data_IF_085573220924
#
_entry.id   IF_085573220924
#
_cell.length_a   1.000
_cell.length_b   1.000
_cell.length_c   1.000
_cell.angle_alpha   90.00
_cell.angle_beta   90.00
_cell.angle_gamma   90.00
#
_symmetry.space_group_name_H-M   'P 1'
#
loop_
_entity.id
_entity.type
_entity.pdbx_description
1 polymer ?
#
# COMPACT_ATOMS: atom_id res chain seq x y z
N UNK A 1 2.40 -57.40 -70.60
CA UNK A 1 2.63 -55.99 -71.11
C UNK A 1 2.80 -54.98 -69.82
N UNK A 2 3.46 -54.28 -69.44
CA UNK A 2 4.86 -53.44 -70.65
C UNK A 2 5.69 -52.59 -69.96
N UNK A 3 5.23 -52.11 -68.61
CA UNK A 3 5.91 -50.73 -68.39
C UNK A 3 5.41 -50.44 -66.50
N UNK A 4 6.00 -49.63 -65.62
CA UNK A 4 7.87 -49.21 -66.12
C UNK A 4 7.95 -48.74 -64.18
N UNK A 5 8.88 -49.17 -63.72
CA UNK A 5 9.15 -48.62 -62.14
C UNK A 5 10.46 -47.64 -62.64
N UNK A 6 10.49 -46.86 -61.44
CA UNK A 6 11.48 -47.06 -60.59
C UNK A 6 10.61 -46.01 -59.27
N UNK A 7 11.64 -46.20 -57.97
CA UNK A 7 11.36 -45.68 -56.58
C UNK A 7 12.62 -45.70 -55.80
N UNK A 8 12.54 -44.48 -55.08
CA UNK A 8 13.97 -44.19 -54.18
C UNK A 8 13.07 -43.01 -53.05
N UNK A 9 13.94 -43.28 -52.03
CA UNK A 9 14.43 -44.19 -51.04
C UNK A 9 14.93 -43.53 -49.55
N UNK A 10 14.56 -43.94 -48.28
CA UNK A 10 15.21 -44.14 -47.27
C UNK A 10 15.23 -42.77 -46.13
N UNK A 11 15.88 -42.75 -45.25
CA UNK A 11 15.79 -41.45 -43.40
C UNK A 11 16.91 -41.36 -43.14
N UNK A 12 17.10 -40.99 -42.77
CA UNK A 12 17.20 -39.54 -41.69
C UNK A 12 18.49 -38.80 -40.75
N UNK A 13 18.25 -37.75 -40.41
CA UNK A 13 18.83 -37.07 -39.22
C UNK A 13 20.08 -36.44 -39.13
N UNK A 14 20.40 -36.22 -37.66
CA UNK A 14 21.65 -35.20 -36.68
C UNK A 14 21.45 -33.93 -37.02
N UNK A 15 21.48 -33.46 -35.57
CA UNK A 15 21.92 -32.13 -35.63
C UNK A 15 23.37 -32.20 -35.02
N UNK A 16 24.54 -31.03 -35.10
CA UNK A 16 25.15 -30.44 -34.26
C UNK A 16 24.40 -29.33 -33.65
N UNK A 17 25.67 -29.03 -32.17
CA UNK A 17 25.70 -27.87 -31.55
C UNK A 17 26.69 -26.55 -31.91
N UNK A 18 27.29 -26.00 -31.13
CA UNK A 18 27.24 -24.83 -31.42
C UNK A 18 28.52 -23.84 -31.66
N UNK A 19 28.40 -22.63 -32.43
CA UNK A 19 29.42 -21.76 -32.19
C UNK A 19 29.39 -20.39 -31.87
N UNK A 20 29.98 -19.27 -30.95
CA UNK A 20 30.30 -18.65 -31.25
C UNK A 20 31.60 -17.69 -30.51
N UNK A 21 31.87 -16.85 -29.95
CA UNK A 21 31.28 -15.44 -30.68
C UNK A 21 32.30 -14.72 -31.22
N UNK A 22 32.02 -13.88 -31.86
CA UNK A 22 32.76 -12.55 -32.61
C UNK A 22 32.08 -10.98 -32.73
N UNK A 23 33.45 -10.42 -32.28
CA UNK A 23 32.74 -8.92 -32.37
C UNK A 23 33.83 -8.04 -32.56
N UNK A 24 33.20 -6.84 -33.87
CA UNK A 24 34.01 -6.04 -34.10
C UNK A 24 33.62 -4.90 -33.83
N UNK A 25 34.30 -3.58 -33.71
CA UNK A 25 34.06 -2.42 -33.34
C UNK A 25 34.74 -1.07 -34.32
N UNK A 26 33.40 -0.28 -34.12
CA UNK A 26 33.60 0.85 -34.93
C UNK A 26 34.00 1.99 -33.91
N UNK A 27 34.99 2.88 -34.07
CA UNK A 27 34.98 4.32 -33.50
C UNK A 27 35.19 5.34 -34.40
N UNK A 28 34.69 6.73 -34.13
CA UNK A 28 34.97 7.60 -34.23
C UNK A 28 35.13 8.69 -33.29
N UNK A 29 36.19 9.48 -33.20
CA UNK A 29 36.57 10.25 -31.88
C UNK A 29 37.17 11.64 -32.58
N UNK A 30 36.33 12.69 -32.29
CA UNK A 30 37.12 14.35 -31.83
C UNK A 30 36.47 15.14 -31.09
N UNK A 31 36.97 15.11 -29.85
CA UNK A 31 38.27 15.87 -29.26
C UNK A 31 37.89 17.50 -29.05
N UNK A 32 38.06 17.62 -27.94
CA UNK A 32 37.69 18.62 -26.65
C UNK A 32 39.13 19.75 -27.03
N UNK A 33 38.86 21.02 -26.92
CA UNK A 33 39.73 21.83 -26.18
C UNK A 33 38.82 23.21 -25.62
N UNK A 34 39.02 23.25 -23.94
CA UNK A 34 39.50 24.48 -23.07
C UNK A 34 39.11 25.78 -23.89
N UNK A 35 38.69 26.54 -22.91
CA UNK A 35 39.31 26.93 -21.18
C UNK A 35 37.98 28.03 -20.99
N UNK A 36 38.45 28.69 -19.48
CA UNK A 36 38.52 28.28 -17.99
C UNK A 36 37.89 28.45 -17.27
N UNK A 37 37.94 28.64 -16.08
CA UNK A 37 37.52 29.33 -14.44
C UNK A 37 37.04 30.92 -14.85
N UNK A 38 35.92 30.82 -13.64
CA UNK A 38 36.66 31.57 -12.22
C UNK A 38 34.71 31.45 -11.89
N UNK A 39 34.91 32.01 -10.31
CA UNK A 39 34.36 31.66 -9.10
C UNK A 39 33.45 33.10 -9.22
N UNK A 40 31.34 32.27 -8.82
CA UNK A 40 30.96 32.96 -8.18
C UNK A 40 30.24 32.03 -7.07
N UNK A 41 29.68 32.84 -5.64
CA UNK A 41 29.23 31.97 -5.15
C UNK A 41 27.94 32.56 -5.15
N UNK A 42 26.74 32.04 -4.73
CA UNK A 42 25.16 32.80 -4.34
C UNK A 42 25.00 31.45 -3.45
N UNK A 43 24.91 31.98 -2.42
CA UNK A 43 24.01 30.98 -1.60
C UNK A 43 22.10 31.22 -2.03
N UNK A 44 21.47 30.22 -2.25
CA UNK A 44 20.06 30.21 -2.21
C UNK A 44 19.91 29.27 -0.49
N UNK A 45 19.30 30.62 -0.30
CA UNK A 45 19.19 30.62 1.54
C UNK A 45 17.37 30.09 1.79
N UNK A 46 17.44 28.99 1.61
CA UNK A 46 16.19 28.01 1.70
C UNK A 46 16.03 28.58 3.11
N UNK A 47 14.42 29.43 3.28
CA UNK A 47 14.41 29.78 4.67
C UNK A 47 13.56 28.28 5.26
N UNK A 48 14.33 27.62 5.90
CA UNK A 48 13.48 26.76 7.17
C UNK A 48 13.33 27.70 8.40
N UNK A 49 11.65 28.09 7.71
CA UNK A 49 11.08 28.48 9.20
C UNK A 49 10.56 27.43 9.81
N UNK A 50 11.20 26.97 10.55
CA UNK A 50 11.16 26.50 12.19
C UNK A 50 9.99 26.69 12.71
N UNK A 51 8.80 26.36 12.68
CA UNK A 51 7.61 26.56 13.36
C UNK A 51 8.02 25.27 14.21
N UNK A 52 8.49 25.75 15.62
CA UNK A 52 8.47 24.87 16.91
C UNK A 52 6.88 25.02 17.65
N UNK A 53 6.17 24.38 16.91
CA UNK A 53 5.06 23.78 17.36
C UNK A 53 5.08 22.37 17.84
N UNK A 54 4.41 22.18 19.39
CA UNK A 54 3.91 20.83 19.63
C UNK A 54 2.95 20.48 19.31
N UNK A 55 3.13 19.95 17.89
CA UNK A 55 1.87 18.90 17.33
C UNK A 55 1.65 17.73 18.15
N UNK A 56 0.57 17.67 18.58
CA UNK A 56 0.05 16.14 19.37
C UNK A 56 -0.79 16.02 18.55
N UNK A 57 -0.51 15.62 16.87
CA UNK A 57 -1.38 15.74 15.87
C UNK A 57 -1.88 13.98 15.50
N UNK A 58 -1.02 13.42 16.55
CA UNK A 58 -1.31 11.68 15.87
C UNK A 58 -1.56 10.81 17.37
N UNK A 59 -2.72 11.65 18.08
CA UNK A 59 -2.75 11.02 19.34
C UNK A 59 -4.38 9.98 19.09
N UNK A 60 -4.19 9.00 19.82
CA UNK A 60 -5.49 7.72 19.49
C UNK A 60 -6.56 8.88 19.28
N UNK A 61 -7.28 9.83 20.03
CA UNK A 61 -8.59 10.37 19.96
C UNK A 61 -8.61 11.62 18.78
N UNK A 62 -7.69 11.83 18.28
CA UNK A 62 -7.25 12.63 17.02
C UNK A 62 -7.31 11.54 15.79
N UNK A 63 -7.04 10.31 16.06
CA UNK A 63 -6.74 9.54 14.68
C UNK A 63 -8.27 8.60 14.99
N UNK A 64 -8.88 8.49 15.96
CA UNK A 64 -10.27 8.54 16.14
C UNK A 64 -11.10 9.31 15.35
N UNK A 65 -11.22 10.82 15.61
CA UNK A 65 -12.81 11.16 15.22
C UNK A 65 -11.85 11.68 13.59
N UNK A 66 -10.85 11.71 13.15
CA UNK A 66 -10.09 11.39 11.49
C UNK A 66 -10.50 10.44 11.07
N UNK A 67 -10.59 9.53 11.60
CA UNK A 67 -10.97 8.29 10.74
C UNK A 67 -12.72 8.08 10.61
N UNK A 68 -13.89 8.15 11.71
CA UNK A 68 -14.71 8.59 12.05
C UNK A 68 -15.61 9.76 11.17
N UNK A 69 -14.53 10.59 10.85
CA UNK A 69 -15.02 11.87 9.66
C UNK A 69 -14.85 11.51 8.47
N UNK A 70 -13.90 10.44 8.40
CA UNK A 70 -13.72 10.06 6.83
C UNK A 70 -14.81 8.94 6.48
N UNK A 71 -15.22 7.93 7.42
CA UNK A 71 -16.10 7.51 7.35
C UNK A 71 -17.48 7.46 7.16
N UNK A 72 -17.86 8.62 7.87
CA UNK A 72 -19.17 9.33 7.46
C UNK A 72 -19.15 9.72 6.23
N UNK A 73 -18.19 11.05 6.20
CA UNK A 73 -18.46 11.36 4.67
C UNK A 73 -18.22 10.51 3.19
N UNK A 74 -17.84 9.38 3.47
CA UNK A 74 -17.87 8.31 2.39
C UNK A 74 -18.86 8.08 2.08
N UNK A 75 -19.80 7.53 3.18
CA UNK A 75 -20.95 6.30 3.43
C UNK A 75 -22.00 7.37 3.16
N UNK A 76 -22.59 9.02 3.33
CA UNK A 76 -23.36 9.60 3.38
C UNK A 76 -23.96 9.70 4.70
N UNK A 77 -23.36 9.11 5.63
CA UNK A 77 -23.70 8.81 6.87
C UNK A 77 -23.57 9.97 8.06
N UNK A 78 -24.38 10.21 9.47
CA UNK A 78 -24.12 10.91 10.72
C UNK A 78 -23.84 9.77 11.52
N UNK A 79 -23.09 9.09 12.42
CA UNK A 79 -23.32 8.19 13.26
C UNK A 79 -23.99 8.47 14.42
N UNK A 80 -25.04 7.56 15.22
CA UNK A 80 -25.23 7.94 16.35
C UNK A 80 -24.08 7.85 17.30
N UNK A 81 -24.48 8.88 18.38
CA UNK A 81 -23.85 8.78 19.82
C UNK A 81 -23.68 7.23 20.28
N UNK A 82 -24.80 6.15 20.06
CA UNK A 82 -24.56 4.55 20.27
C UNK A 82 -23.09 4.29 19.75
N UNK A 83 -22.72 4.27 18.18
CA UNK A 83 -22.07 3.57 17.34
C UNK A 83 -20.98 4.35 17.70
N UNK A 84 -20.77 5.60 18.38
CA UNK A 84 -19.54 6.78 18.67
C UNK A 84 -19.12 6.33 19.95
N UNK A 85 -20.18 5.67 20.57
CA UNK A 85 -19.52 4.74 22.06
C UNK A 85 -18.79 3.52 21.75
N UNK A 86 -19.34 3.13 20.81
CA UNK A 86 -18.81 1.64 20.29
C UNK A 86 -17.64 1.79 19.52
N UNK A 87 -16.95 2.87 19.13
CA UNK A 87 -15.80 2.49 18.45
C UNK A 87 -14.60 3.41 19.68
N UNK A 88 -14.00 2.85 20.44
CA UNK A 88 -13.14 3.46 21.32
C UNK A 88 -11.61 3.82 21.00
N UNK A 89 -11.42 4.99 22.10
CA UNK A 89 -9.89 5.58 21.52
C UNK A 89 -8.88 4.14 21.50
N UNK A 90 -9.10 3.02 22.77
CA UNK A 90 -8.07 1.96 22.67
C UNK A 90 -7.87 1.31 21.56
N UNK A 91 -9.00 1.45 20.50
CA UNK A 91 -8.42 0.22 19.13
C UNK A 91 -7.57 1.07 18.15
N UNK A 92 -6.92 2.13 18.27
CA UNK A 92 -6.26 2.75 17.99
C UNK A 92 -4.97 3.07 18.19
N UNK A 93 -4.07 2.26 17.69
CA UNK A 93 -2.47 2.94 18.13
C UNK A 93 -1.94 3.72 18.21
N UNK A 94 -0.96 4.30 19.71
CA UNK A 94 -0.58 5.49 19.45
C UNK A 94 0.64 5.29 18.90
N UNK A 95 1.05 6.22 17.48
CA UNK A 95 1.92 6.42 16.73
C UNK A 95 2.58 7.89 17.05
N UNK A 96 1.92 8.72 17.91
CA UNK A 96 1.93 10.17 18.13
C UNK A 96 3.66 10.95 18.22
N UNK A 97 4.68 9.99 19.00
CA UNK A 97 5.90 10.54 19.25
C UNK A 97 6.86 10.92 17.48
N UNK A 98 6.61 10.17 16.72
CA UNK A 98 7.42 10.57 15.53
C UNK A 98 6.72 10.82 13.94
N UNK A 99 6.91 12.06 13.95
CA UNK A 99 6.45 13.09 12.74
C UNK A 99 7.41 12.90 11.59
N UNK A 100 8.02 11.86 11.74
CA UNK A 100 8.37 11.38 10.31
C UNK A 100 8.10 10.54 9.78
N UNK A 101 7.69 10.55 8.40
CA UNK A 101 7.66 9.47 7.47
C UNK A 101 8.40 8.29 7.19
N UNK A 102 9.06 8.49 8.17
CA UNK A 102 10.38 7.10 8.13
C UNK A 102 9.32 5.72 8.25
N UNK A 103 9.44 5.31 7.12
CA UNK A 103 8.84 3.82 7.32
C UNK A 103 9.60 2.60 8.06
N UNK A 104 11.08 2.97 8.26
CA UNK A 104 11.68 2.17 9.08
C UNK A 104 11.38 1.79 10.66
N UNK A 105 10.75 2.95 11.26
CA UNK A 105 10.07 2.80 12.60
C UNK A 105 8.78 2.57 12.79
N UNK A 106 7.88 1.71 11.65
CA UNK A 106 6.94 1.21 11.87
C UNK A 106 6.96 -0.04 12.76
N UNK A 107 8.06 -0.79 12.51
CA UNK A 107 8.20 -2.08 13.05
C UNK A 107 8.44 -1.84 14.74
N UNK A 108 8.66 -0.90 15.35
CA UNK A 108 8.46 -0.44 17.13
C UNK A 108 7.84 -0.51 17.13
N UNK A 109 6.33 0.35 16.79
CA UNK A 109 4.82 0.43 16.81
C UNK A 109 4.16 -1.07 16.91
N UNK A 110 4.45 -1.64 15.72
CA UNK A 110 3.83 -2.83 15.47
C UNK A 110 4.38 -3.91 15.99
N UNK A 111 5.62 -3.95 16.71
CA UNK A 111 5.96 -5.23 17.70
C UNK A 111 5.29 -4.24 19.52
N UNK A 112 4.99 -3.62 20.06
CA UNK A 112 4.86 -2.63 20.86
C UNK A 112 3.37 -3.08 20.88
N UNK A 113 2.72 -3.29 19.53
CA UNK A 113 1.38 -3.75 19.69
C UNK A 113 0.50 -5.12 20.21
N UNK A 114 2.39 -5.84 19.82
CA UNK A 114 1.94 -7.52 20.41
C UNK A 114 2.34 -7.53 21.33
N UNK A 115 2.82 -6.87 22.25
CA UNK A 115 4.05 -6.84 23.37
C UNK A 115 5.07 -8.19 23.65
N UNK A 116 4.83 -9.28 24.50
CA UNK A 116 5.53 -10.23 24.78
C UNK A 116 5.26 -11.17 23.62
N UNK A 117 4.58 -11.19 23.01
CA UNK A 117 4.21 -12.11 21.80
C UNK A 117 4.63 -11.64 20.43
N UNK A 118 5.31 -10.72 20.31
CA UNK A 118 5.70 -10.30 19.31
C UNK A 118 6.58 -11.26 18.08
N UNK A 119 7.41 -11.46 18.73
CA UNK A 119 8.03 -12.57 18.09
C UNK A 119 7.15 -14.01 17.62
N UNK A 120 6.40 -14.64 18.45
CA UNK A 120 5.50 -15.49 17.95
C UNK A 120 4.63 -15.04 16.80
N UNK A 121 3.32 -13.91 16.96
CA UNK A 121 2.35 -13.74 16.40
C UNK A 121 3.25 -13.49 14.45
N UNK A 122 5.03 -12.48 14.94
CA UNK A 122 4.75 -12.22 13.32
C UNK A 122 6.18 -12.42 13.00
N UNK A 123 7.02 -13.07 13.83
CA UNK A 123 8.38 -13.79 13.08
C UNK A 123 8.47 -15.02 12.77
N UNK A 124 7.67 -16.00 13.51
CA UNK A 124 8.17 -17.28 13.15
C UNK A 124 7.25 -18.00 11.80
N UNK A 125 8.24 -18.70 10.88
CA UNK A 125 8.32 -19.14 9.55
C UNK A 125 7.19 -20.50 9.82
N UNK A 126 7.07 -21.30 11.05
CA UNK A 126 6.65 -22.25 11.02
C UNK A 126 5.19 -22.24 11.21
N UNK A 127 4.43 -22.83 9.75
CA UNK A 127 2.86 -23.65 10.15
C UNK A 127 3.14 -24.67 11.19
N UNK A 128 2.03 -24.46 12.11
CA UNK A 128 1.64 -25.67 13.11
C UNK A 128 0.03 -25.78 12.57
N UNK A 129 -0.02 -26.66 12.01
CA UNK A 129 -1.38 -27.55 11.46
C UNK A 129 -2.25 -27.75 12.64
N UNK A 130 -3.74 -27.07 12.89
CA UNK A 130 -4.45 -26.98 13.76
C UNK A 130 -4.34 -26.18 15.04
N UNK A 131 -2.78 -25.64 14.70
CA UNK A 131 -2.54 -24.75 15.79
C UNK A 131 -2.65 -22.84 15.45
N UNK A 132 -2.48 -22.81 13.86
CA UNK A 132 -2.35 -21.54 13.06
C UNK A 132 -3.13 -21.86 11.56
N UNK A 133 -4.67 -21.36 11.48
CA UNK A 133 -5.50 -21.38 10.46
C UNK A 133 -4.07 -20.43 9.04
N UNK A 134 -4.18 -21.23 7.89
CA UNK A 134 -3.36 -20.86 6.85
C UNK A 134 -3.87 -19.33 6.39
N UNK A 135 -3.49 -18.63 5.52
CA UNK A 135 -3.62 -17.53 4.96
C UNK A 135 -4.44 -16.34 6.07
N UNK A 136 -4.16 -16.84 7.01
CA UNK A 136 -4.44 -15.62 8.18
C UNK A 136 -3.49 -14.87 8.94
N UNK A 137 -3.53 -13.80 8.66
CA UNK A 137 -2.38 -12.76 9.22
C UNK A 137 -2.45 -12.11 10.45
N UNK A 138 -1.52 -11.67 11.24
CA UNK A 138 -1.68 -10.94 12.54
C UNK A 138 -1.84 -9.69 12.29
N UNK A 139 -0.86 -9.33 10.90
CA UNK A 139 -1.04 -7.65 10.34
C UNK A 139 -1.24 -7.77 9.12
N UNK A 140 -2.57 -6.72 8.79
CA UNK A 140 -2.59 -6.51 7.68
C UNK A 140 -2.69 -4.92 7.13
N UNK A 141 -1.96 -4.79 6.47
CA UNK A 141 -1.54 -3.54 5.91
C UNK A 141 -2.18 -3.04 4.02
N UNK A 142 -3.37 -2.23 4.15
CA UNK A 142 -3.99 -1.78 3.32
C UNK A 142 -3.66 -0.02 2.92
N UNK A 143 -3.42 -0.37 1.49
CA UNK A 143 -2.32 0.83 0.76
C UNK A 143 -3.30 1.57 -0.16
N UNK A 144 -2.71 2.36 -0.65
CA UNK A 144 -4.00 3.14 -2.04
C UNK A 144 -3.24 2.45 -3.39
N UNK A 145 -2.05 1.97 -3.54
CA UNK A 145 -1.45 1.55 -4.24
C UNK A 145 -0.44 0.17 -4.29
N UNK A 146 -0.08 -0.63 -5.06
CA UNK A 146 1.22 -1.61 -4.79
C UNK A 146 2.41 -1.00 -4.60
N UNK A 147 2.78 0.75 -5.10
CA UNK A 147 3.71 1.13 -4.54
C UNK A 147 4.20 1.21 -3.06
N UNK A 148 3.26 1.91 -2.73
CA UNK A 148 2.87 2.19 -0.99
C UNK A 148 2.90 0.81 -0.12
N UNK A 149 2.32 -0.27 -0.61
CA UNK A 149 2.17 -1.29 0.10
C UNK A 149 3.43 -1.81 -0.03
N UNK A 150 4.03 -1.79 -1.08
CA UNK A 150 5.86 -2.43 -1.15
C UNK A 150 6.62 -1.56 0.06
N UNK A 151 5.93 -0.58 -0.14
CA UNK A 151 6.93 0.72 0.76
C UNK A 151 7.06 0.25 2.15
N UNK A 152 5.75 0.05 2.85
CA UNK A 152 5.29 0.13 4.18
C UNK A 152 5.82 -1.37 4.57
N UNK A 153 6.27 -2.46 3.62
CA UNK A 153 6.46 -3.90 3.71
C UNK A 153 8.07 -3.65 4.18
N UNK A 154 9.19 -2.53 3.62
CA UNK A 154 10.04 -2.32 3.63
C UNK A 154 10.74 -2.17 5.73
N UNK A 155 9.48 -1.07 5.69
CA UNK A 155 9.55 -0.80 6.99
C UNK A 155 9.73 -1.84 8.20
N UNK A 156 8.71 -3.29 7.60
CA UNK A 156 8.99 -4.00 8.61
C UNK A 156 9.63 -5.50 8.48
N UNK A 157 10.78 -5.08 7.67
CA UNK A 157 11.28 -6.18 6.93
C UNK A 157 12.09 -7.71 7.74
N UNK A 158 12.73 -6.31 8.94
CA UNK A 158 13.41 -8.15 10.05
C UNK A 158 12.01 -8.60 10.44
N UNK A 159 11.00 -8.45 10.84
CA UNK A 159 9.63 -8.80 11.57
C UNK A 159 10.01 -10.16 9.63
N UNK A 160 9.97 -10.02 9.02
CA UNK A 160 9.67 -11.00 7.40
C UNK A 160 10.44 -11.88 7.03
N UNK A 161 11.42 -12.24 7.93
CA UNK A 161 13.06 -12.72 7.35
C UNK A 161 12.37 -13.94 7.27
N UNK A 162 11.63 -14.69 8.64
CA UNK A 162 11.41 -16.08 8.94
C UNK A 162 10.40 -16.54 7.61
N UNK A 163 8.95 -15.99 7.89
CA UNK A 163 7.88 -16.05 7.12
C UNK A 163 7.80 -14.59 6.31
N UNK A 164 7.85 -15.10 5.30
CA UNK A 164 7.50 -13.83 3.92
C UNK A 164 6.44 -13.08 4.13
N UNK A 165 6.47 -11.95 3.99
CA UNK A 165 5.05 -11.33 3.81
C UNK A 165 4.06 -11.27 2.41
N UNK A 166 3.20 -11.55 2.39
CA UNK A 166 2.08 -11.80 1.29
C UNK A 166 1.65 -10.56 1.00
N UNK A 167 2.20 -10.57 -0.60
CA UNK A 167 1.68 -9.45 -1.45
C UNK A 167 0.29 -9.30 -2.24
N UNK A 168 -0.91 -8.33 -1.28
CA UNK A 168 -2.31 -9.04 -2.05
C UNK A 168 -2.23 -7.82 -3.09
N UNK A 169 -2.08 -7.60 -4.04
CA UNK A 169 -2.33 -6.61 -5.27
C UNK A 169 -2.15 -7.34 -7.03
N UNK A 170 -2.88 -6.75 -7.57
CA UNK A 170 -3.12 -7.05 -8.76
C UNK A 170 -1.12 -7.22 -9.73
N UNK A 171 -0.71 -5.82 -9.82
CA UNK A 171 0.71 -5.53 -9.73
C UNK A 171 1.39 -6.89 -10.42
N UNK A 172 2.20 -7.69 -11.61
CA UNK A 172 2.52 -8.92 -11.53
C UNK A 172 2.57 -9.71 -10.65
N UNK A 173 0.81 -10.05 -9.95
CA UNK A 173 0.75 -11.27 -9.50
C UNK A 173 -0.61 -11.91 -9.71
N UNK A 174 -1.40 -13.03 -10.28
CA UNK A 174 -2.87 -13.40 -10.52
C UNK A 174 -2.96 -13.53 -9.42
N UNK A 175 -4.12 -13.83 -9.49
CA UNK A 175 -4.92 -14.45 -8.02
C UNK A 175 -4.88 -15.73 -7.41
N UNK A 176 -4.44 -16.52 -8.55
CA UNK A 176 -4.33 -17.76 -7.57
C UNK A 176 -2.58 -18.69 -7.41
N UNK A 177 -2.17 -17.17 -8.03
CA UNK A 177 -0.45 -17.41 -7.26
C UNK A 177 -0.53 -16.69 -6.23
N UNK A 178 -1.17 -15.85 -5.42
CA UNK A 178 -1.91 -15.20 -4.18
C UNK A 178 -2.36 -16.67 -3.34
N UNK A 179 -3.47 -17.36 -3.91
CA UNK A 179 -4.44 -18.67 -3.37
C UNK A 179 -3.02 -19.59 -2.83
N UNK A 180 -1.88 -19.89 -3.59
CA UNK A 180 -1.04 -20.72 -3.41
C UNK A 180 -0.48 -20.27 -2.68
N UNK A 181 0.36 -19.25 -2.25
CA UNK A 181 0.95 -18.65 -0.83
C UNK A 181 -0.09 -18.52 -0.03
N UNK A 182 -1.20 -18.03 0.33
CA UNK A 182 -1.98 -18.33 1.32
C UNK A 182 -2.17 -19.50 2.04
N UNK A 183 -2.18 -20.98 1.12
CA UNK A 183 -1.73 -21.74 1.48
C UNK A 183 -1.25 -22.39 2.66
N UNK A 184 0.07 -21.01 2.73
CA UNK A 184 0.66 -21.38 4.18
C UNK A 184 0.71 -20.20 5.24
N UNK A 185 1.40 -20.45 6.63
CA UNK A 185 1.07 -19.91 7.43
C UNK A 185 1.46 -18.72 6.95
N UNK A 186 0.56 -17.30 7.25
CA UNK A 186 1.33 -15.75 7.09
C UNK A 186 0.87 -15.09 8.47
N UNK A 187 2.06 -14.53 9.04
CA UNK A 187 2.52 -13.37 9.57
C UNK A 187 1.91 -11.48 9.52
N UNK A 188 2.14 -11.66 8.27
CA UNK A 188 1.78 -9.86 7.68
C UNK A 188 1.53 -10.31 6.16
N UNK A 189 0.46 -9.59 5.97
CA UNK A 189 0.12 -8.97 4.73
C UNK A 189 0.13 -7.54 4.37
N UNK A 190 -0.01 -7.26 2.54
CA UNK A 190 -0.08 -5.90 2.11
C UNK A 190 -0.69 -5.96 1.29
N UNK A 191 -1.43 -4.71 0.47
CA UNK A 191 -2.03 -5.20 -0.27
C UNK A 191 -3.04 -3.38 -0.73
N UNK A 192 -4.08 -3.75 -1.52
CA UNK A 192 -4.99 -2.93 -2.17
C UNK A 192 -6.52 -3.34 -2.06
N UNK A 193 -7.41 -2.37 -1.70
CA UNK A 193 -8.68 -2.56 -0.93
C UNK A 193 -9.19 -3.99 -1.74
N UNK A 194 -9.89 -3.38 -3.14
CA UNK A 194 -10.28 -4.40 -4.09
C UNK A 194 -9.55 -6.13 -4.12
N UNK A 195 -8.25 -6.18 -4.29
CA UNK A 195 -7.86 -7.63 -3.53
C UNK A 195 -7.66 -8.04 -2.82
N UNK A 196 -7.22 -7.15 -1.74
CA UNK A 196 -7.60 -8.05 -0.26
C UNK A 196 -8.61 -8.36 -0.16
N UNK A 197 -10.05 -7.63 -0.71
CA UNK A 197 -11.33 -7.65 -0.94
C UNK A 197 -11.95 -9.05 -1.36
N UNK A 198 -11.14 -9.30 -2.39
CA UNK A 198 -11.14 -10.45 -3.71
C UNK A 198 -10.73 -11.84 -3.01
N UNK A 199 -9.76 -11.69 -2.22
CA UNK A 199 -8.60 -12.82 -1.31
C UNK A 199 -9.72 -13.19 -0.24
N UNK A 200 -10.88 -12.27 0.40
CA UNK A 200 -11.45 -12.77 1.41
C UNK A 200 -12.85 -13.29 1.09
N UNK A 201 -13.16 -13.10 -0.11
CA UNK A 201 -14.28 -13.01 -0.94
C UNK A 201 -14.67 -14.39 -1.74
N UNK A 202 -13.14 -15.47 -1.23
CA UNK A 202 -13.03 -16.25 -1.99
C UNK A 202 -12.29 -17.33 -1.11
N UNK A 203 -12.32 -16.95 -0.03
CA UNK A 203 -11.86 -17.83 1.42
C UNK A 203 -10.48 -18.07 1.64
N UNK A 204 -9.70 -17.06 0.97
CA UNK A 204 -8.44 -17.73 0.54
C UNK A 204 -7.17 -16.62 1.69
N UNK A 205 -8.28 -15.37 1.91
CA UNK A 205 -7.29 -14.49 2.94
C UNK A 205 -8.36 -14.92 4.41
N UNK A 206 -7.90 -15.90 5.28
CA UNK A 206 -8.40 -15.63 6.75
C UNK A 206 -8.32 -14.42 7.33
N UNK A 207 -9.33 -14.01 8.26
CA UNK A 207 -9.02 -13.03 9.18
C UNK A 207 -8.62 -13.30 11.22
N UNK A 208 -8.59 -14.78 11.41
CA UNK A 208 -9.15 -14.90 12.38
C UNK A 208 -8.18 -14.89 13.27
N UNK A 209 -6.25 -14.38 13.24
CA UNK A 209 -5.67 -13.87 13.93
C UNK A 209 -5.80 -12.48 13.25
N UNK A 210 -6.25 -11.80 12.64
CA UNK A 210 -5.90 -10.25 12.66
C UNK A 210 -6.12 -9.16 13.76
N UNK A 211 -4.89 -8.92 14.36
CA UNK A 211 -5.10 -8.20 15.50
C UNK A 211 -4.84 -6.51 15.34
N UNK A 212 -3.89 -6.07 13.79
CA UNK A 212 -3.66 -4.80 13.96
C UNK A 212 -3.73 -4.49 11.91
N UNK A 213 -4.92 -4.00 11.71
CA UNK A 213 -4.77 -3.12 10.66
C UNK A 213 -4.58 -1.79 10.22
N UNK A 214 -3.21 -1.71 9.52
CA UNK A 214 -2.44 -0.71 9.00
C UNK A 214 -3.16 -0.14 7.92
N UNK A 215 -3.19 1.37 8.26
CA UNK A 215 -3.91 1.80 6.83
C UNK A 215 -3.14 3.23 6.56
N UNK A 216 -2.49 3.25 5.35
CA UNK A 216 -1.64 3.74 4.43
C UNK A 216 -2.34 5.78 4.29
N UNK A 217 -2.89 6.32 5.42
CA UNK A 217 -3.38 7.59 5.05
C UNK A 217 -2.47 9.12 4.48
N UNK A 218 -1.11 8.39 4.07
CA UNK A 218 -0.09 9.14 3.46
C UNK A 218 -0.80 9.47 1.69
N UNK A 219 0.19 11.06 2.03
CA UNK A 219 -1.17 11.55 0.97
C UNK A 219 -0.02 11.99 -0.20
N UNK A 220 -0.67 11.69 -1.59
CA UNK A 220 -0.44 11.71 -2.87
C UNK A 220 0.45 13.14 -3.55
N UNK A 221 0.81 13.00 -4.70
CA UNK A 221 0.98 14.53 -5.08
C UNK A 221 0.00 15.98 -5.39
N UNK A 222 -1.39 15.02 -5.02
CA UNK A 222 -2.41 15.68 -5.28
C UNK A 222 -3.23 16.00 -3.88
N UNK A 223 -2.97 15.45 -2.93
CA UNK A 223 -3.50 15.39 -1.74
C UNK A 223 -4.50 14.15 -1.27
N UNK A 224 -4.50 13.18 -2.23
CA UNK A 224 -5.15 11.87 -1.96
C UNK A 224 -4.44 10.63 -0.82
N UNK A 225 -5.09 10.53 0.06
CA UNK A 225 -4.62 9.02 0.89
C UNK A 225 -5.86 8.12 0.43
N UNK A 226 -5.38 6.65 1.24
CA UNK A 226 -6.60 5.25 0.99
C UNK A 226 -7.72 6.38 1.36
N UNK A 227 -8.33 6.98 1.99
CA UNK A 227 -9.54 7.45 2.78
C UNK A 227 -10.06 8.25 1.41
N UNK A 228 -9.70 9.03 1.22
CA UNK A 228 -10.28 10.51 0.26
C UNK A 228 -9.75 9.89 -1.30
N UNK A 229 -8.92 9.16 -2.29
CA UNK A 229 -8.86 8.68 -3.35
C UNK A 229 -9.58 8.39 -3.80
N UNK A 230 -11.09 8.88 -4.67
CA UNK A 230 -12.58 8.29 -4.72
C UNK A 230 -12.63 6.77 -5.23
N UNK A 231 -12.11 6.64 -6.02
CA UNK A 231 -11.99 4.91 -6.23
C UNK A 231 -11.94 4.21 -5.12
N UNK A 232 -10.89 4.23 -4.65
CA UNK A 232 -9.73 3.45 -3.83
C UNK A 232 -10.65 4.05 -2.50
N UNK A 233 -11.15 4.54 -1.73
CA UNK A 233 -11.99 4.91 -0.65
C UNK A 233 -13.16 3.97 -0.81
N UNK A 234 -13.29 4.30 -1.77
CA UNK A 234 -15.20 3.72 -1.85
C UNK A 234 -14.94 1.95 -2.04
N UNK A 235 -13.63 1.32 -2.34
CA UNK A 235 -13.02 -0.10 -2.36
C UNK A 235 -12.56 -0.36 -1.23
N UNK A 236 -12.35 1.07 -0.10
CA UNK A 236 -12.04 0.34 1.26
C UNK A 236 -13.39 0.61 1.95
N UNK A 237 -13.74 1.52 2.22
CA UNK A 237 -14.97 1.27 3.00
C UNK A 237 -15.99 0.32 3.12
N UNK A 238 -16.00 -0.26 1.97
CA UNK A 238 -16.99 -1.35 1.34
C UNK A 238 -16.27 -2.89 1.99
N UNK A 239 -14.94 -2.48 2.05
CA UNK A 239 -13.73 -3.56 2.80
C UNK A 239 -13.93 -3.72 4.34
N UNK A 240 -13.79 -2.48 4.86
CA UNK A 240 -13.96 -2.11 6.26
C UNK A 240 -15.29 -2.37 6.55
N UNK A 241 -16.20 -2.36 5.94
CA UNK A 241 -18.02 -2.54 6.49
C UNK A 241 -17.99 -3.76 6.95
N UNK A 242 -17.71 -4.63 5.33
CA UNK A 242 -17.81 -6.23 5.62
C UNK A 242 -17.04 -6.85 6.58
N UNK A 243 -16.16 -6.22 6.58
CA UNK A 243 -15.29 -7.37 7.03
C UNK A 243 -14.32 -7.18 8.50
N UNK A 244 -14.20 -5.83 8.73
CA UNK A 244 -13.24 -5.15 10.09
C UNK A 244 -14.09 -4.16 10.57
N UNK A 245 -14.69 -3.86 10.41
CA UNK A 245 -15.94 -2.91 11.63
C UNK A 245 -16.39 -3.95 12.74
N UNK A 246 -17.33 -4.88 12.52
CA UNK A 246 -17.48 -5.62 13.65
C UNK A 246 -16.49 -6.27 14.63
N UNK A 247 -15.04 -6.70 14.42
CA UNK A 247 -13.96 -6.50 14.79
C UNK A 247 -13.14 -5.66 15.42
N UNK A 248 -13.25 -3.69 14.84
CA UNK A 248 -13.12 -2.97 15.56
C UNK A 248 -13.77 -2.64 16.67
N UNK A 249 -15.23 -2.79 16.66
CA UNK A 249 -16.28 -2.71 17.85
C UNK A 249 -16.41 -3.45 19.03
N UNK A 250 -15.61 -4.67 18.71
CA UNK A 250 -15.71 -6.18 19.83
C UNK A 250 -14.26 -5.46 20.49
N UNK A 251 -13.36 -4.52 20.02
CA UNK A 251 -11.96 -4.78 20.31
C UNK A 251 -10.64 -5.66 19.79
N UNK A 252 -11.55 -6.54 19.78
CA UNK A 252 -10.45 -7.75 18.92
C UNK A 252 -9.02 -7.00 17.46
N UNK A 253 -9.71 -6.16 16.95
CA UNK A 253 -8.98 -5.40 15.61
C UNK A 253 -7.89 -3.80 16.36
N UNK A 254 -7.25 -3.91 15.99
CA UNK A 254 -6.64 -1.78 16.33
C UNK A 254 -6.33 -1.88 15.13
N UNK A 255 -6.64 0.25 15.10
CA UNK A 255 -6.29 0.39 13.51
C UNK A 255 -5.13 1.43 14.13
N UNK A 256 -3.99 1.06 12.95
CA UNK A 256 -2.71 2.13 13.13
C UNK A 256 -2.81 2.69 11.85
N UNK A 257 -2.92 4.19 12.02
CA UNK A 257 -3.07 5.16 10.90
C UNK A 257 -1.47 5.63 10.39
N UNK A 258 -1.14 5.15 9.27
CA UNK A 258 0.32 5.56 9.25
C UNK A 258 0.30 6.51 8.19
N UNK A 259 1.14 7.86 8.59
CA UNK A 259 1.12 9.16 7.56
C UNK A 259 0.68 10.12 8.71
N UNK A 260 0.71 11.19 8.37
CA UNK A 260 0.17 12.78 9.19
C UNK A 260 -1.22 13.12 8.82
N UNK A 261 -2.07 12.75 9.76
CA UNK A 261 -3.43 12.90 9.88
C UNK A 261 -3.47 14.98 9.00
N UNK A 262 -4.57 14.94 8.40
CA UNK A 262 -4.14 16.14 7.74
C UNK A 262 -4.77 17.30 8.37
N UNK A 263 -4.15 18.41 9.12
CA UNK A 263 -5.03 19.79 9.46
C UNK A 263 -5.88 20.32 8.51
N UNK A 264 -7.43 20.29 9.23
CA UNK A 264 -8.74 20.58 8.57
C UNK A 264 -8.71 22.05 8.06
N UNK A 265 -8.02 22.25 7.21
CA UNK A 265 -7.91 24.17 6.79
C UNK A 265 -7.53 24.01 5.25
N UNK A 266 -6.98 22.85 5.19
CA UNK A 266 -6.17 22.16 3.71
C UNK A 266 -7.20 21.61 2.74
N UNK A 267 -8.67 21.85 2.33
CA UNK A 267 -8.83 21.70 1.67
C UNK A 267 -9.93 22.92 0.54
N UNK A 268 -8.83 23.90 0.30
CA UNK A 268 -9.46 24.55 -0.87
C UNK A 268 -9.28 24.02 -1.96
N UNK A 269 -10.74 22.91 -2.32
CA UNK A 269 -11.53 23.23 -3.79
C UNK A 269 -11.44 24.43 -4.60
N UNK A 270 -11.16 24.28 -5.69
CA UNK A 270 -11.22 25.14 -6.89
C UNK A 270 -12.79 25.41 -6.71
N UNK A 271 -13.68 25.96 -6.25
CA UNK A 271 -14.81 26.60 -7.10
C UNK A 271 -14.53 26.93 -8.61
N UNK A 272 -14.81 26.15 -9.68
CA UNK A 272 -15.10 27.07 -10.97
C UNK A 272 -16.37 27.51 -10.91
N UNK A 273 -16.31 29.14 -11.17
CA UNK A 273 -17.16 30.12 -11.27
C UNK A 273 -17.52 29.65 -12.61
N UNK A 274 -18.89 29.66 -12.86
CA UNK A 274 -19.62 29.64 -14.24
C UNK A 274 -20.47 31.18 -14.44
N UNK A 275 -19.30 31.47 -15.29
CA UNK A 275 -19.80 33.19 -15.67
C UNK A 275 -21.16 33.45 -16.31
N UNK A 276 -22.19 33.61 -15.69
CA UNK A 276 -23.46 33.58 -16.41
C UNK A 276 -23.72 35.19 -17.15
N UNK A 277 -23.95 34.89 -18.24
CA UNK A 277 -24.76 35.75 -18.83
C UNK A 277 -24.21 37.51 -19.16
N UNK A 278 -23.76 37.24 -20.29
CA UNK A 278 -23.97 38.71 -21.40
C UNK A 278 -25.34 38.54 -21.40
N UNK A 279 -25.99 40.05 -20.60
CA UNK A 279 -27.13 40.64 -21.15
C UNK A 279 -26.99 42.09 -22.08
N UNK A 280 -27.27 41.88 -23.42
CA UNK A 280 -27.63 42.62 -24.19
C UNK A 280 -28.49 43.94 -24.07
N UNK A 281 -28.08 45.11 -24.22
CA UNK A 281 -28.45 46.34 -23.71
C UNK A 281 -29.18 46.67 -24.97
N UNK A 282 -30.40 46.76 -24.99
CA UNK A 282 -31.57 47.16 -25.58
C UNK A 282 -31.64 48.59 -25.30
N UNK A 283 -30.96 49.48 -26.06
CA UNK A 283 -31.21 51.09 -26.02
C UNK A 283 -32.25 51.22 -26.68
N UNK A 284 -32.66 52.98 -26.86
CA UNK A 284 -33.92 52.91 -27.46
C UNK A 284 -33.61 53.71 -29.26
#
# INVERSE_FOLDING_TARGET
MGSGKPEKTQKPGRTPKPFGPNNPKSQSKFKKKTNTKNTANRQIKTKTTSVTGNNKNNQPSQQLRYFLSQFESANGVQLSSLELESIKDSCFLDVSQELGQDVMKLEKHIKEAFGAKWKEELCEGKHIEGKIEAGSPAVLVVAPSALRSIELLRGMRTLTKECHAVKLFSKHMKIDEQVSLLMNRVNIASGTPSRIKKLIDIEALGLSRLSVLLLDIHTDVKGYSLLTLPQVRDEFWDLYKNYFHQQLVKGDLRICLYGPIPNGNEFKGKSVELADGDREQLDS
#
